data_IF_749785613131
#
_entry.id   IF_749785613131
#
_cell.length_a   1.000
_cell.length_b   1.000
_cell.length_c   1.000
_cell.angle_alpha   90.00
_cell.angle_beta   90.00
_cell.angle_gamma   90.00
#
_symmetry.space_group_name_H-M   'P 1'
#
loop_
_entity.id
_entity.type
_entity.pdbx_description
1 polymer ?
#
# COMPACT_ATOMS: atom_id res chain seq x y z
N UNK A 1 -10.01 -7.42 11.38
CA UNK A 1 -10.46 -7.84 10.22
C UNK A 1 -11.45 -9.49 10.69
N UNK A 2 -10.70 -10.47 11.43
CA UNK A 2 -11.53 -11.49 11.77
C UNK A 2 -13.09 -10.94 12.46
N UNK A 3 -13.00 -10.12 13.14
CA UNK A 3 -14.54 -9.63 14.36
C UNK A 3 -15.48 -9.81 13.01
N UNK A 4 -15.18 -8.27 12.29
CA UNK A 4 -15.94 -8.21 10.99
C UNK A 4 -16.09 -9.15 10.06
N UNK A 5 -15.21 -10.13 9.62
CA UNK A 5 -15.12 -11.18 8.83
C UNK A 5 -16.66 -12.40 9.53
N UNK A 6 -16.25 -12.85 11.13
CA UNK A 6 -17.46 -13.75 11.92
C UNK A 6 -18.17 -12.93 11.66
N UNK A 7 -18.66 -11.71 11.67
CA UNK A 7 -19.77 -11.06 11.99
C UNK A 7 -20.60 -11.03 10.68
N UNK A 8 -19.99 -10.44 9.52
CA UNK A 8 -20.80 -11.32 8.12
C UNK A 8 -20.79 -12.26 7.74
N UNK A 9 -20.40 -13.12 8.18
CA UNK A 9 -20.42 -14.63 8.28
C UNK A 9 -21.65 -15.02 8.81
N UNK A 10 -21.96 -14.62 9.83
CA UNK A 10 -23.30 -14.79 11.02
C UNK A 10 -24.61 -14.47 10.61
N UNK A 11 -24.25 -12.82 9.68
CA UNK A 11 -25.66 -12.46 8.69
C UNK A 11 -25.50 -12.59 7.39
N UNK A 12 -24.94 -13.79 6.75
CA UNK A 12 -24.91 -14.10 5.30
C UNK A 12 -24.53 -12.71 4.48
N UNK A 13 -23.70 -11.92 5.15
CA UNK A 13 -23.14 -10.70 4.14
C UNK A 13 -21.59 -11.64 3.71
N UNK A 14 -21.35 -11.08 2.11
CA UNK A 14 -20.41 -11.27 1.67
C UNK A 14 -19.17 -10.21 2.05
N UNK A 15 -17.93 -10.89 2.47
CA UNK A 15 -17.18 -9.97 2.89
C UNK A 15 -16.19 -10.21 2.17
N UNK A 16 -15.84 -9.19 1.39
CA UNK A 16 -14.53 -8.42 0.39
C UNK A 16 -13.33 -7.88 1.07
N UNK A 17 -12.16 -8.58 0.99
CA UNK A 17 -10.82 -7.51 1.19
C UNK A 17 -10.22 -6.95 -0.18
N UNK A 18 -10.64 -5.86 0.18
CA UNK A 18 -9.72 -5.17 -1.56
C UNK A 18 -8.17 -5.31 -1.12
N UNK A 19 -7.70 -5.81 -2.18
CA UNK A 19 -6.56 -5.77 -1.97
C UNK A 19 -5.49 -5.46 -3.17
N UNK A 20 -6.05 -4.20 -3.70
CA UNK A 20 -5.87 -3.84 -5.07
C UNK A 20 -4.34 -2.52 -4.74
N UNK A 21 -4.36 -2.20 -3.48
CA UNK A 21 -2.77 -1.61 -3.01
C UNK A 21 -2.39 -2.25 -2.19
N UNK A 22 -2.72 -3.20 -1.58
CA UNK A 22 -2.23 -3.87 -0.31
C UNK A 22 -1.47 -5.19 -0.66
N UNK A 23 -2.20 -5.72 -1.65
CA UNK A 23 -1.12 -7.52 -2.26
C UNK A 23 -0.51 -7.08 -2.91
N UNK A 24 0.30 -8.07 -3.55
CA UNK A 24 1.13 -8.28 -4.09
C UNK A 24 2.49 -8.11 -3.41
N UNK A 25 2.58 -8.43 -2.56
CA UNK A 25 4.04 -8.63 -2.00
C UNK A 25 3.99 -7.30 -1.44
N UNK A 26 3.26 -6.35 -1.25
CA UNK A 26 3.40 -4.61 -0.88
C UNK A 26 3.88 -4.74 0.30
N UNK A 27 2.99 -5.99 1.37
CA UNK A 27 3.09 -5.50 3.03
C UNK A 27 4.41 -6.57 3.65
N UNK A 28 4.29 -7.52 2.83
CA UNK A 28 5.86 -8.60 3.25
C UNK A 28 4.96 -10.27 3.31
N UNK A 29 3.48 -9.85 2.91
CA UNK A 29 3.14 -10.93 2.75
C UNK A 29 2.19 -10.82 0.92
N UNK A 30 1.52 -12.05 0.50
CA UNK A 30 1.47 -11.88 -1.18
C UNK A 30 -0.40 -11.49 -0.89
N UNK A 31 -0.57 -11.03 0.49
CA UNK A 31 -1.80 -10.34 0.34
C UNK A 31 -1.92 -9.83 1.91
N UNK A 32 -2.19 -8.39 2.39
CA UNK A 32 -2.28 -7.70 3.57
C UNK A 32 -3.18 -8.51 4.42
N UNK A 33 -4.34 -8.84 3.95
CA UNK A 33 -5.40 -10.12 4.78
C UNK A 33 -4.58 -11.52 5.40
N UNK A 34 -3.48 -11.94 5.13
CA UNK A 34 -2.86 -12.82 5.72
C UNK A 34 -1.94 -12.82 7.16
N UNK A 35 -2.34 -11.33 7.11
CA UNK A 35 -1.83 -10.95 8.42
C UNK A 35 -2.76 -10.97 9.66
N UNK A 36 -3.83 -11.47 9.21
CA UNK A 36 -4.81 -11.85 10.17
C UNK A 36 -5.17 -12.62 10.28
N UNK A 37 -4.50 -13.63 11.11
CA UNK A 37 -4.52 -15.43 11.29
C UNK A 37 -6.22 -15.75 11.36
N UNK A 38 -6.82 -16.82 10.34
CA UNK A 38 -7.72 -16.63 10.54
C UNK A 38 -9.20 -15.84 9.70
N UNK A 39 -8.70 -14.77 9.35
CA UNK A 39 -9.51 -14.08 8.13
C UNK A 39 -9.66 -14.95 6.78
N UNK A 40 -10.66 -15.03 6.28
CA UNK A 40 -10.80 -15.93 5.18
C UNK A 40 -12.18 -15.10 4.46
N UNK A 41 -11.74 -14.05 3.60
CA UNK A 41 -12.62 -13.24 2.75
C UNK A 41 -13.43 -13.95 2.27
N UNK A 42 -14.39 -14.07 1.57
CA UNK A 42 -15.40 -14.61 0.61
C UNK A 42 -14.71 -13.74 -0.70
N UNK A 43 -14.08 -13.09 -1.06
CA UNK A 43 -13.74 -12.16 -2.35
C UNK A 43 -12.82 -11.85 -1.98
N UNK A 44 -11.53 -11.49 -2.85
CA UNK A 44 -10.17 -10.53 -3.05
C UNK A 44 -9.91 -9.63 -4.37
N UNK A 45 -9.99 -8.33 -4.23
CA UNK A 45 -10.11 -7.69 -5.17
C UNK A 45 -8.81 -7.77 -5.56
N UNK A 46 -7.76 -7.90 -6.83
CA UNK A 46 -6.39 -7.52 -7.03
C UNK A 46 -6.77 -6.18 -8.25
N UNK A 47 -5.60 -5.74 -8.39
CA UNK A 47 -4.91 -5.25 -9.71
C UNK A 47 -3.38 -4.11 -9.40
N UNK A 48 -3.06 -2.89 -9.75
CA UNK A 48 -2.13 -2.30 -10.03
C UNK A 48 -0.64 -3.29 -9.94
N UNK A 49 -0.12 -4.06 -9.06
CA UNK A 49 1.25 -4.58 -9.09
C UNK A 49 0.95 -5.53 -9.58
N UNK A 50 -0.43 -6.33 -9.75
CA UNK A 50 -0.26 -7.58 -10.85
C UNK A 50 0.15 -8.03 -12.18
N UNK A 51 0.26 -6.92 -12.79
CA UNK A 51 0.95 -6.91 -14.30
C UNK A 51 2.08 -5.79 -14.51
N UNK A 52 2.63 -5.47 -13.30
CA UNK A 52 4.05 -4.58 -13.41
C UNK A 52 3.40 -3.47 -14.37
N UNK A 53 2.73 -2.55 -14.13
CA UNK A 53 2.22 -0.92 -14.82
C UNK A 53 1.33 -1.53 -15.71
N UNK A 54 1.19 -3.04 -16.37
CA UNK A 54 0.03 -3.39 -17.14
C UNK A 54 -1.08 -2.76 -16.81
N UNK A 55 -2.41 -2.45 -17.68
CA UNK A 55 -3.58 -2.30 -17.00
C UNK A 55 -4.49 -3.32 -17.07
N UNK A 56 -4.04 -4.07 -15.84
CA UNK A 56 -5.11 -5.55 -15.40
C UNK A 56 -5.46 -5.38 -13.79
N UNK A 57 -7.15 -6.07 -13.61
CA UNK A 57 -7.68 -6.19 -12.40
C UNK A 57 -8.19 -7.56 -12.59
N UNK A 58 -8.06 -8.23 -11.40
CA UNK A 58 -9.11 -9.65 -11.14
C UNK A 58 -10.12 -9.26 -9.84
N UNK A 59 -10.75 -10.32 -9.99
CA UNK A 59 -11.71 -10.68 -8.47
C UNK A 59 -11.31 -12.13 -8.01
N UNK A 60 -10.82 -12.73 -7.06
CA UNK A 60 -10.60 -14.17 -6.95
C UNK A 60 -11.72 -14.41 -5.37
N UNK A 61 -12.49 -15.59 -5.52
CA UNK A 61 -13.37 -15.67 -4.53
C UNK A 61 -14.19 -16.72 -4.63
N UNK A 62 -14.97 -17.50 -3.56
CA UNK A 62 -15.64 -18.60 -3.40
C UNK A 62 -16.53 -18.86 -4.90
N UNK A 63 -16.45 -20.22 -4.95
CA UNK A 63 -16.82 -20.71 -6.27
C UNK A 63 -18.55 -20.27 -6.37
N UNK A 64 -19.02 -20.55 -5.72
CA UNK A 64 -20.84 -20.29 -5.24
C UNK A 64 -21.22 -19.08 -5.43
N UNK A 65 -20.22 -18.12 -5.16
CA UNK A 65 -20.48 -16.29 -5.39
C UNK A 65 -19.92 -16.13 -6.67
N UNK A 66 -18.83 -16.82 -7.46
CA UNK A 66 -18.36 -16.35 -8.28
C UNK A 66 -19.13 -17.00 -9.30
N UNK A 67 -19.88 -17.72 -9.78
CA UNK A 67 -20.67 -18.92 -10.37
C UNK A 67 -22.38 -18.21 -10.04
N UNK A 68 -22.28 -17.56 -9.30
CA UNK A 68 -23.50 -17.10 -9.45
C UNK A 68 -23.85 -15.61 -10.99
N UNK A 69 -22.82 -15.51 -10.75
CA UNK A 69 -23.08 -14.31 -12.24
C UNK A 69 -23.97 -15.05 -13.32
N UNK A 70 -24.44 -14.08 -14.17
CA UNK A 70 -25.08 -14.83 -14.88
C UNK A 70 -24.25 -14.22 -16.53
N UNK A 71 -24.59 -15.52 -17.61
CA UNK A 71 -23.79 -15.09 -18.78
C UNK A 71 -23.54 -13.96 -19.32
N UNK A 72 -22.45 -13.29 -19.24
CA UNK A 72 -22.24 -12.02 -19.73
C UNK A 72 -22.62 -11.00 -18.75
N UNK A 73 -22.68 -11.46 -17.60
CA UNK A 73 -23.05 -10.65 -16.44
C UNK A 73 -21.76 -9.89 -15.94
N UNK A 74 -20.64 -10.28 -16.22
CA UNK A 74 -19.06 -9.64 -16.19
C UNK A 74 -18.03 -9.78 -16.90
N UNK A 75 -17.67 -8.73 -16.66
CA UNK A 75 -16.47 -8.27 -18.20
C UNK A 75 -16.52 -6.81 -18.51
N UNK A 76 -15.43 -6.81 -19.28
CA UNK A 76 -15.02 -5.18 -19.59
C UNK A 76 -13.97 -5.63 -20.98
N UNK A 77 -14.02 -4.84 -22.13
CA UNK A 77 -13.46 -4.90 -23.51
C UNK A 77 -11.98 -4.90 -23.34
N UNK A 78 -11.75 -4.58 -22.31
CA UNK A 78 -10.19 -5.29 -22.10
C UNK A 78 -9.68 -5.70 -21.06
N UNK A 79 -10.97 -7.18 -20.77
CA UNK A 79 -10.55 -8.36 -19.91
C UNK A 79 -9.94 -9.08 -20.49
N UNK A 80 -9.00 -9.70 -19.74
CA UNK A 80 -7.85 -10.92 -20.26
C UNK A 80 -6.97 -10.50 -21.46
N UNK A 81 -6.86 -9.18 -21.62
CA UNK A 81 -5.92 -8.44 -22.58
C UNK A 81 -4.66 -9.27 -22.72
N UNK A 82 -4.34 -10.48 -24.05
CA UNK A 82 -2.85 -10.76 -24.17
C UNK A 82 -1.93 -10.02 -23.28
N UNK A 83 -1.50 -9.37 -23.58
CA UNK A 83 0.03 -8.35 -23.51
C UNK A 83 -0.27 -8.27 -21.80
N UNK A 84 -1.49 -7.48 -21.35
CA UNK A 84 -1.91 -7.65 -19.43
C UNK A 84 -1.37 -8.60 -18.33
N UNK A 85 -1.81 -9.95 -19.64
CA UNK A 85 -2.00 -11.27 -19.14
C UNK A 85 -0.57 -11.94 -18.72
N UNK A 86 0.10 -11.72 -20.26
CA UNK A 86 1.92 -11.81 -20.30
C UNK A 86 2.43 -11.38 -19.30
N UNK A 87 2.44 -10.18 -18.94
CA UNK A 87 2.85 -9.17 -18.37
C UNK A 87 2.42 -9.84 -16.58
N UNK A 88 1.32 -10.02 -16.79
CA UNK A 88 0.81 -10.37 -14.84
C UNK A 88 2.31 -11.70 -14.66
N UNK A 89 1.83 -12.94 -15.81
CA UNK A 89 2.16 -14.11 -15.58
C UNK A 89 3.84 -13.97 -15.18
N UNK A 90 4.28 -13.01 -16.07
CA UNK A 90 6.03 -12.58 -15.52
C UNK A 90 6.20 -12.26 -14.59
N UNK A 91 5.67 -11.20 -13.59
CA UNK A 91 5.14 -10.89 -12.76
C UNK A 91 4.78 -11.92 -11.36
N UNK A 92 4.28 -12.82 -11.59
CA UNK A 92 3.89 -14.01 -10.60
C UNK A 92 5.50 -14.77 -10.74
N UNK A 93 5.91 -15.26 -12.15
CA UNK A 93 7.34 -15.51 -11.76
C UNK A 93 8.33 -14.93 -11.65
N UNK A 94 8.33 -13.54 -11.08
CA UNK A 94 9.80 -12.99 -10.52
C UNK A 94 9.22 -12.99 -8.82
N UNK A 95 8.12 -12.93 -8.38
CA UNK A 95 7.61 -13.25 -7.64
C UNK A 95 7.88 -14.52 -6.69
N UNK A 96 7.80 -16.02 -7.14
CA UNK A 96 8.10 -17.15 -7.38
C UNK A 96 9.40 -17.27 -7.00
N UNK A 97 10.44 -16.77 -7.92
CA UNK A 97 11.74 -17.09 -7.70
C UNK A 97 12.45 -16.01 -7.08
N UNK A 98 12.03 -14.79 -6.35
CA UNK A 98 12.71 -13.90 -5.90
C UNK A 98 12.34 -13.58 -4.45
N UNK A 99 13.05 -13.29 -3.69
CA UNK A 99 12.50 -12.75 -2.29
C UNK A 99 12.04 -11.34 -1.86
N UNK A 100 10.93 -11.19 -2.85
CA UNK A 100 10.31 -9.57 -2.88
C UNK A 100 9.38 -9.77 -1.50
N UNK A 101 9.07 -10.71 -0.69
CA UNK A 101 8.01 -10.60 0.53
C UNK A 101 9.18 -10.23 1.45
N UNK A 102 10.19 -11.07 1.55
CA UNK A 102 11.28 -10.12 2.62
C UNK A 102 11.83 -8.82 2.51
N UNK A 103 11.94 -8.44 0.92
CA UNK A 103 12.17 -7.07 0.52
C UNK A 103 11.43 -6.27 0.89
N UNK A 104 9.89 -6.49 0.84
CA UNK A 104 8.78 -5.67 1.03
C UNK A 104 8.99 -5.52 2.70
N UNK A 105 9.55 -6.51 3.75
CA UNK A 105 9.95 -5.52 5.07
C UNK A 105 11.28 -4.94 5.43
N UNK A 106 12.29 -5.52 4.28
CA UNK A 106 13.65 -4.34 4.85
C UNK A 106 12.93 -3.33 4.33
N UNK A 107 12.51 -2.95 3.17
CA UNK A 107 12.42 -1.64 3.01
C UNK A 107 11.03 -1.14 3.63
N UNK A 108 10.27 -1.21 4.57
CA UNK A 108 9.54 -1.46 5.80
C UNK A 108 10.01 -1.11 7.00
N UNK A 109 11.40 -1.60 7.49
CA UNK A 109 11.69 -1.81 8.79
C UNK A 109 13.06 -0.29 8.31
N UNK A 110 13.80 -0.32 7.17
CA UNK A 110 14.25 0.90 7.11
C UNK A 110 13.34 2.33 7.07
N UNK A 111 12.62 2.22 6.62
CA UNK A 111 11.45 3.49 6.41
C UNK A 111 11.77 3.52 7.61
N UNK A 112 10.44 2.71 8.57
CA UNK A 112 10.16 2.76 10.01
C UNK A 112 11.16 3.34 11.25
N UNK A 113 12.45 2.86 11.19
CA UNK A 113 13.83 3.53 11.39
C UNK A 113 13.57 5.00 11.50
N UNK A 114 14.11 5.21 10.24
CA UNK A 114 14.64 6.79 9.30
C UNK A 114 13.16 7.54 9.79
N UNK A 115 12.09 6.93 10.06
CA UNK A 115 10.67 7.96 10.18
C UNK A 115 11.59 8.30 11.80
N UNK A 116 10.83 7.11 12.43
CA UNK A 116 11.12 7.53 13.99
C UNK A 116 12.48 7.79 14.68
N UNK A 117 13.10 7.86 14.01
CA UNK A 117 15.08 8.87 14.23
C UNK A 117 13.99 10.47 13.86
N UNK A 118 13.34 10.59 12.65
CA UNK A 118 13.09 12.00 12.45
C UNK A 118 11.98 12.54 13.53
N UNK A 119 10.45 11.71 13.82
CA UNK A 119 10.00 11.91 15.03
C UNK A 119 10.74 12.47 16.06
N UNK A 120 11.78 11.70 16.43
CA UNK A 120 12.36 12.41 17.63
C UNK A 120 13.07 13.81 17.39
N UNK A 121 13.13 14.53 16.51
CA UNK A 121 13.73 15.68 16.37
C UNK A 121 12.60 16.59 15.96
N UNK A 122 11.49 16.11 14.87
CA UNK A 122 10.59 17.08 14.24
C UNK A 122 9.38 16.66 14.94
N UNK A 123 8.92 17.35 15.82
CA UNK A 123 7.65 17.68 16.49
C UNK A 123 6.74 17.20 15.98
N UNK A 124 6.46 18.19 14.72
CA UNK A 124 5.27 17.96 13.96
C UNK A 124 4.85 16.71 13.48
N UNK A 125 5.87 15.08 13.26
CA UNK A 125 5.49 13.67 13.25
C UNK A 125 4.85 13.73 14.20
N UNK A 126 2.87 13.33 14.11
CA UNK A 126 2.49 12.64 15.33
C UNK A 126 2.68 11.56 15.56
N UNK A 127 2.69 10.35 14.42
CA UNK A 127 2.67 9.09 13.92
C UNK A 127 3.28 8.63 13.23
N UNK A 128 3.73 7.42 13.05
CA UNK A 128 4.35 6.77 12.57
C UNK A 128 4.08 5.05 12.06
N UNK A 129 2.90 4.57 10.98
CA UNK A 129 2.30 3.45 10.94
C UNK A 129 2.37 2.90 9.58
N UNK A 130 2.57 1.51 9.30
CA UNK A 130 2.28 0.93 8.24
C UNK A 130 2.66 -0.77 8.54
N UNK A 131 2.54 -1.37 7.58
CA UNK A 131 3.11 -2.82 7.30
C UNK A 131 4.26 -2.85 6.16
N UNK A 132 5.35 -3.55 6.15
CA UNK A 132 6.66 -3.55 5.21
C UNK A 132 6.60 -2.39 4.51
N UNK A 133 6.53 -2.55 3.09
CA UNK A 133 6.77 -0.96 1.92
C UNK A 133 5.59 -0.45 2.17
N UNK A 134 4.44 -0.76 3.13
CA UNK A 134 3.27 0.16 3.02
C UNK A 134 3.60 0.89 4.52
N UNK A 135 3.90 2.28 4.29
CA UNK A 135 4.58 2.79 5.62
C UNK A 135 3.77 4.63 5.62
N UNK A 136 3.56 5.02 6.68
CA UNK A 136 3.24 6.50 6.13
C UNK A 136 3.87 7.17 7.72
N UNK A 137 3.19 8.65 7.46
CA UNK A 137 3.31 9.04 9.02
C UNK A 137 2.42 10.68 8.84
N UNK A 138 1.95 10.87 10.04
CA UNK A 138 1.15 11.93 10.19
C UNK A 138 1.71 13.05 10.81
N UNK A 139 1.26 14.43 10.02
CA UNK A 139 1.66 15.57 10.39
C UNK A 139 0.46 16.52 11.32
N UNK A 140 1.52 16.81 12.33
CA UNK A 140 0.36 17.48 12.97
C UNK A 140 0.59 18.58 13.94
N UNK A 141 -0.56 19.47 14.51
CA UNK A 141 0.37 20.50 15.05
C UNK A 141 1.03 20.73 16.09
N UNK A 142 2.31 21.21 16.98
CA UNK A 142 2.82 20.58 17.28
C UNK A 142 2.68 20.86 18.88
N UNK A 143 2.17 19.51 19.43
CA UNK A 143 2.08 19.71 21.04
C UNK A 143 0.72 18.99 20.64
N UNK A 144 0.19 18.97 20.00
CA UNK A 144 -1.14 18.68 20.04
C UNK A 144 -1.80 17.31 18.77
N UNK A 145 -2.46 16.68 18.59
CA UNK A 145 -2.66 15.80 17.83
C UNK A 145 -3.84 16.57 16.64
N UNK A 146 -3.78 17.70 16.34
CA UNK A 146 -4.97 18.23 15.56
C UNK A 146 -4.20 18.13 14.26
N UNK A 147 -4.81 18.06 13.16
CA UNK A 147 -4.51 17.62 11.69
C UNK A 147 -3.43 18.91 10.84
N UNK A 148 -2.30 18.41 10.34
CA UNK A 148 -1.56 19.44 9.92
C UNK A 148 -1.31 19.67 8.55
N UNK A 149 -2.58 19.59 7.50
CA UNK A 149 -2.60 19.69 6.22
C UNK A 149 -1.35 20.58 5.54
N UNK A 150 -1.70 22.06 5.92
CA UNK A 150 -0.93 22.82 5.47
C UNK A 150 0.45 22.88 5.46
N UNK A 151 1.38 22.36 6.55
CA UNK A 151 2.77 21.80 6.61
C UNK A 151 2.70 20.63 5.46
N UNK A 152 2.05 19.57 5.45
CA UNK A 152 2.14 18.44 4.70
C UNK A 152 2.02 18.75 3.20
N UNK A 153 1.43 19.87 2.71
CA UNK A 153 1.50 20.07 1.03
C UNK A 153 2.61 20.52 0.93
N UNK A 154 3.56 21.97 2.26
CA UNK A 154 4.71 22.17 1.85
C UNK A 154 6.01 21.31 2.00
N UNK A 155 5.66 20.11 2.95
CA UNK A 155 6.70 19.08 2.94
C UNK A 155 6.21 18.54 1.43
N UNK A 156 5.62 18.04 0.33
CA UNK A 156 4.93 17.30 -0.65
C UNK A 156 5.59 18.55 -1.44
N UNK A 157 5.35 19.53 -1.29
CA UNK A 157 6.02 20.61 -2.96
C UNK A 157 7.43 20.40 -2.81
N UNK A 158 8.12 20.63 -1.29
CA UNK A 158 9.80 20.74 -1.13
C UNK A 158 9.89 18.90 -1.84
N UNK A 159 9.28 17.90 -1.57
CA UNK A 159 9.87 16.68 -2.19
C UNK A 159 9.64 16.99 -3.63
N UNK A 160 8.65 17.04 -4.27
CA UNK A 160 8.63 17.32 -5.42
C UNK A 160 9.57 17.82 -6.25
N UNK A 161 9.96 19.15 -5.81
CA UNK A 161 10.74 20.35 -6.22
C UNK A 161 12.48 19.31 -6.31
N UNK A 162 12.49 18.56 -5.29
CA UNK A 162 13.77 17.86 -5.22
C UNK A 162 13.96 16.20 -5.77
N UNK A 163 12.74 15.71 -6.56
CA UNK A 163 12.85 14.84 -6.99
C UNK A 163 12.05 13.53 -6.69
N UNK A 164 11.56 13.98 -5.21
CA UNK A 164 10.66 12.59 -4.86
C UNK A 164 9.22 12.94 -4.69
N UNK A 165 8.45 11.56 -5.67
CA UNK A 165 7.08 12.06 -5.54
C UNK A 165 6.67 11.33 -4.03
N UNK A 166 6.06 11.78 -3.43
CA UNK A 166 4.99 11.68 -2.54
C UNK A 166 4.01 12.05 -2.44
N UNK A 167 2.44 11.28 -2.06
CA UNK A 167 1.67 11.74 -1.99
C UNK A 167 0.86 11.42 -0.22
N UNK A 168 0.00 12.76 -0.38
CA UNK A 168 -0.70 13.04 0.91
C UNK A 168 -2.13 11.64 0.93
N UNK A 169 -2.66 11.38 2.86
CA UNK A 169 -3.82 10.95 2.49
C UNK A 169 -4.21 11.20 3.28
N UNK A 170 -5.73 10.22 4.05
CA UNK A 170 -6.19 10.18 5.02
C UNK A 170 -7.33 11.42 5.25
N UNK A 171 -8.50 11.46 5.25
CA UNK A 171 -9.18 12.36 5.73
C UNK A 171 -9.25 13.89 5.81
N UNK A 172 -7.92 13.88 6.57
CA UNK A 172 -7.62 15.19 6.88
C UNK A 172 -6.30 15.77 5.99
N UNK A 173 -6.07 15.22 4.86
CA UNK A 173 -4.72 15.49 4.26
C UNK A 173 -3.87 15.24 4.98
N UNK A 174 -3.35 15.10 5.88
CA UNK A 174 -2.09 15.21 6.58
C UNK A 174 -1.41 13.55 6.70
N UNK A 175 -1.46 12.96 6.25
CA UNK A 175 -1.05 11.79 6.55
C UNK A 175 -0.11 11.99 4.54
N UNK A 176 1.23 12.15 5.30
CA UNK A 176 2.34 11.69 3.73
C UNK A 176 2.64 9.66 3.61
N UNK A 177 2.14 9.68 2.63
CA UNK A 177 2.16 7.94 2.42
C UNK A 177 3.33 7.41 1.63
N UNK A 178 4.08 6.26 1.71
CA UNK A 178 5.44 6.23 1.22
C UNK A 178 4.87 4.52 0.76
N UNK A 179 5.05 4.80 -0.97
CA UNK A 179 4.73 3.14 -1.54
C UNK A 179 5.82 3.11 -2.68
N UNK A 180 7.52 2.99 -1.89
CA UNK A 180 8.08 2.83 -2.97
C UNK A 180 8.30 1.59 -3.95
N UNK A 181 9.12 1.16 -5.01
CA UNK A 181 8.92 0.12 -5.56
C UNK A 181 9.72 -0.43 -4.82
N UNK A 182 9.37 -2.33 -4.68
CA UNK A 182 9.92 -2.90 -4.31
C UNK A 182 11.16 -3.05 -4.65
N UNK A 183 11.61 -2.84 -6.00
CA UNK A 183 12.86 -2.91 -6.54
C UNK A 183 13.60 -1.90 -6.47
N UNK A 184 13.37 -0.72 -5.50
CA UNK A 184 14.13 0.39 -5.17
C UNK A 184 15.49 -0.48 -4.38
N UNK A 185 16.41 0.67 -4.90
CA UNK A 185 17.83 0.47 -4.01
C UNK A 185 17.53 1.02 -2.39
N UNK A 186 18.47 0.65 -1.56
CA UNK A 186 18.60 1.28 -0.47
C UNK A 186 19.12 2.51 -0.55
N UNK A 187 20.41 2.78 -1.91
CA UNK A 187 20.88 3.99 -2.10
C UNK A 187 19.39 4.83 -2.39
N UNK A 188 18.85 5.01 -3.35
CA UNK A 188 17.73 5.33 -3.60
C UNK A 188 16.64 5.95 -2.28
N UNK A 189 16.36 4.89 -1.87
CA UNK A 189 15.72 4.91 -0.60
C UNK A 189 16.24 5.71 0.51
N UNK A 190 17.26 5.78 0.79
CA UNK A 190 18.11 6.89 2.38
C UNK A 190 18.16 8.02 1.25
N UNK A 191 18.18 8.34 0.20
CA UNK A 191 18.09 9.54 -0.61
C UNK A 191 17.06 10.14 -0.53
N UNK A 192 15.80 9.42 -1.04
CA UNK A 192 14.79 9.73 -1.04
C UNK A 192 14.15 10.34 0.68
N UNK A 193 14.29 9.67 1.71
CA UNK A 193 14.58 10.02 2.63
C UNK A 193 15.13 11.00 3.34
N UNK A 194 16.39 11.41 3.25
CA UNK A 194 17.33 12.92 3.14
C UNK A 194 16.07 13.82 2.76
N UNK A 195 15.73 13.71 1.29
CA UNK A 195 15.48 14.62 1.05
C UNK A 195 13.70 14.89 1.97
N UNK A 196 12.73 14.12 2.23
CA UNK A 196 12.02 14.28 3.50
C UNK A 196 12.20 15.00 4.56
N UNK A 197 13.42 14.58 5.67
CA UNK A 197 14.37 15.33 6.50
C UNK A 197 14.42 16.33 6.42
N UNK A 198 14.73 17.09 4.83
CA UNK A 198 15.55 18.42 4.47
C UNK A 198 14.38 19.14 4.90
N UNK A 199 12.98 18.36 3.88
CA UNK A 199 11.66 19.31 3.81
C UNK A 199 11.17 19.57 5.01
N UNK A 200 11.09 18.71 6.08
CA UNK A 200 10.72 18.65 7.90
C UNK A 200 11.69 19.95 8.51
N UNK A 201 12.45 20.30 8.46
CA UNK A 201 13.65 20.94 8.55
C UNK A 201 13.09 22.71 8.55
N UNK A 202 12.57 22.46 6.95
CA UNK A 202 11.91 24.25 6.91
C UNK A 202 10.27 24.43 7.24
N UNK A 203 9.67 23.02 8.01
CA UNK A 203 8.03 23.61 8.77
C UNK A 203 8.06 24.01 10.26
#
# INVERSE_FOLDING_TARGET
>A
LKTIDSWCKANGIVMVADEVQSGMARTGKWFASQWEEGFDPDLVTVAKGIAGGMPLSGVVGRAEIMDSAHAGGLGGTFGGSPTAVAAAVAVMEQFEQGDWLNRAQEIGALIVKRLTEMMAIYPIIGEVRGVGAMQAFELVMPGTLDPNQPATEALLKHCHKNGVVVLNAGTYANVVRLLPPLSISDDLLHEALDVISEGLATL
#
